data_IF_509300376364
#
_entry.id   IF_509300376364
#
_cell.length_a   1.000
_cell.length_b   1.000
_cell.length_c   1.000
_cell.angle_alpha   90.00
_cell.angle_beta   90.00
_cell.angle_gamma   90.00
#
_symmetry.space_group_name_H-M   'P 1'
#
loop_
_entity.id
_entity.type
_entity.pdbx_description
1 polymer ?
#
# COMPACT_ATOMS: atom_id res chain seq x y z
N UNK A 1 -35.39 26.16 -6.26
CA UNK A 1 -34.56 25.69 -7.16
C UNK A 1 -34.06 24.32 -6.79
N UNK A 2 -34.65 23.82 -8.38
CA UNK A 2 -34.05 21.98 -8.57
C UNK A 2 -32.82 22.21 -9.40
N UNK A 3 -32.11 21.76 -8.39
CA UNK A 3 -30.63 21.61 -8.64
C UNK A 3 -31.14 20.39 -10.03
N UNK A 4 -30.38 20.25 -11.11
CA UNK A 4 -30.47 19.43 -11.51
C UNK A 4 -29.20 18.21 -11.43
N UNK A 5 -29.93 16.74 -11.23
CA UNK A 5 -28.88 15.61 -10.92
C UNK A 5 -27.78 15.71 -11.52
N UNK A 6 -28.24 16.08 -12.96
CA UNK A 6 -26.61 16.10 -13.53
C UNK A 6 -25.32 16.64 -13.47
N UNK A 7 -25.45 17.76 -12.46
CA UNK A 7 -24.36 18.61 -12.05
C UNK A 7 -23.81 18.18 -10.32
N UNK A 8 -24.97 17.18 -10.07
CA UNK A 8 -23.93 16.32 -8.83
C UNK A 8 -22.78 14.61 -9.65
N UNK A 9 -23.17 14.33 -10.55
CA UNK A 9 -22.25 13.88 -11.27
C UNK A 9 -21.06 13.80 -11.66
N UNK A 10 -20.49 15.31 -12.31
CA UNK A 10 -19.55 15.56 -12.71
C UNK A 10 -18.44 16.46 -11.45
N UNK A 11 -19.45 16.63 -10.29
CA UNK A 11 -18.27 16.56 -9.02
C UNK A 11 -18.08 15.39 -8.20
N UNK A 12 -18.66 13.97 -8.00
CA UNK A 12 -18.40 13.12 -7.79
C UNK A 12 -16.97 12.35 -8.45
N UNK A 13 -16.80 12.62 -9.49
CA UNK A 13 -15.31 12.22 -10.42
C UNK A 13 -14.15 12.87 -9.81
N UNK A 14 -14.84 13.87 -9.62
CA UNK A 14 -13.12 14.71 -9.30
C UNK A 14 -12.89 14.63 -7.92
N UNK A 15 -13.34 13.47 -6.91
CA UNK A 15 -13.11 13.70 -5.93
C UNK A 15 -12.72 11.78 -5.55
N UNK A 16 -11.16 11.98 -5.12
CA UNK A 16 -10.34 10.65 -4.98
C UNK A 16 -10.81 10.08 -4.10
N UNK A 17 -12.10 9.80 -3.82
CA UNK A 17 -12.87 9.34 -2.90
C UNK A 17 -13.71 7.62 -3.75
N UNK A 18 -13.07 7.94 -4.70
CA UNK A 18 -13.61 6.36 -5.80
C UNK A 18 -12.65 5.51 -5.96
N UNK A 19 -11.44 5.69 -5.83
CA UNK A 19 -10.43 5.05 -5.63
C UNK A 19 -10.46 4.12 -4.33
N UNK A 20 -10.51 4.53 -3.25
CA UNK A 20 -10.27 4.53 -2.26
C UNK A 20 -11.37 3.27 -1.93
N UNK A 21 -12.85 3.78 -2.17
CA UNK A 21 -13.78 2.46 -1.89
C UNK A 21 -14.20 1.26 -2.66
N UNK A 22 -13.00 1.46 -4.16
CA UNK A 22 -12.94 0.42 -5.12
C UNK A 22 -11.97 -0.93 -4.40
N UNK A 23 -10.88 -0.10 -3.94
CA UNK A 23 -9.71 -1.11 -3.18
C UNK A 23 -10.34 -1.70 -1.55
N UNK A 24 -11.34 -1.38 -0.92
CA UNK A 24 -12.01 -2.05 0.35
C UNK A 24 -12.65 -3.34 -0.50
N UNK A 25 -13.60 -3.35 -1.32
CA UNK A 25 -14.73 -3.92 -2.02
C UNK A 25 -13.92 -4.78 -2.86
N UNK A 26 -12.52 -5.34 -3.32
CA UNK A 26 -12.31 -5.68 -4.20
C UNK A 26 -10.74 -6.77 -3.39
N UNK A 27 -10.59 -6.28 -2.11
CA UNK A 27 -9.52 -7.10 -1.68
C UNK A 27 -9.80 -8.50 -1.12
N UNK A 28 -10.25 -9.57 -1.92
CA UNK A 28 -11.04 -10.77 -0.92
C UNK A 28 -9.61 -11.61 -0.38
N UNK A 29 -10.70 -13.08 0.09
CA UNK A 29 -9.52 -14.16 0.70
C UNK A 29 -8.42 -14.47 -0.70
N UNK A 30 -8.88 -14.68 -1.39
CA UNK A 30 -7.73 -15.30 -2.84
C UNK A 30 -6.85 -13.69 -3.11
N UNK A 31 -7.09 -12.57 -3.23
CA UNK A 31 -6.34 -11.60 -3.29
C UNK A 31 -4.84 -11.47 -2.05
N UNK A 32 -4.96 -12.31 -1.38
CA UNK A 32 -3.63 -12.40 -0.51
C UNK A 32 -2.63 -13.38 -1.67
N UNK A 33 -3.20 -14.69 -2.47
CA UNK A 33 -2.07 -15.06 -3.75
C UNK A 33 -1.57 -14.32 -4.59
N UNK A 34 -2.37 -13.22 -4.78
CA UNK A 34 -1.88 -12.07 -5.75
C UNK A 34 -1.18 -10.92 -5.35
N UNK A 35 0.02 -11.41 -6.18
CA UNK A 35 1.01 -10.12 -5.74
C UNK A 35 0.41 -8.67 -5.88
N UNK A 36 0.06 -8.55 -7.53
CA UNK A 36 -0.63 -7.00 -7.20
C UNK A 36 -1.36 -6.30 -6.30
N UNK A 37 -2.47 -7.52 -6.63
CA UNK A 37 -3.32 -7.06 -5.18
C UNK A 37 -2.92 -6.65 -3.82
N UNK A 38 -2.22 -7.93 -3.43
CA UNK A 38 -1.42 -7.55 -2.06
C UNK A 38 -0.87 -6.48 -2.33
N UNK A 39 0.25 -6.15 -3.04
CA UNK A 39 1.31 -5.13 -3.26
C UNK A 39 0.20 -3.58 -2.96
N UNK A 40 -0.78 -3.35 -3.89
CA UNK A 40 -1.94 -2.09 -3.72
C UNK A 40 -2.50 -1.80 -2.33
N UNK A 41 -3.28 -2.83 -1.95
CA UNK A 41 -3.74 -3.25 -0.84
C UNK A 41 -2.62 -3.21 0.33
N UNK A 42 -1.28 -3.30 0.23
CA UNK A 42 -0.25 -3.14 1.37
C UNK A 42 0.31 -1.76 1.38
N UNK A 43 0.07 -1.04 0.07
CA UNK A 43 0.15 0.10 -0.10
C UNK A 43 -0.97 1.52 0.20
N UNK A 44 -1.90 0.83 0.47
CA UNK A 44 -2.84 1.83 1.10
C UNK A 44 -2.49 1.75 2.32
N UNK A 45 -2.34 0.10 2.91
CA UNK A 45 -2.49 -0.02 4.59
C UNK A 45 -1.25 0.68 5.29
N UNK A 46 0.10 0.57 4.46
CA UNK A 46 1.31 1.41 4.83
C UNK A 46 1.08 2.76 5.35
N UNK A 47 0.23 3.63 4.14
CA UNK A 47 0.33 4.86 4.11
C UNK A 47 -0.74 5.26 4.83
N UNK A 48 -1.62 4.53 5.54
CA UNK A 48 -2.85 5.00 6.24
C UNK A 48 -2.45 4.94 7.92
N UNK A 49 -1.53 3.65 7.92
CA UNK A 49 -1.30 3.41 9.54
C UNK A 49 0.19 4.35 9.94
N UNK A 50 0.35 5.12 8.57
CA UNK A 50 1.50 6.58 8.88
C UNK A 50 2.70 5.95 9.22
N UNK A 51 3.50 4.59 8.62
CA UNK A 51 4.68 3.93 8.57
C UNK A 51 5.66 4.38 8.18
N UNK A 52 5.56 5.41 7.20
CA UNK A 52 6.40 6.07 6.79
C UNK A 52 5.56 7.66 5.83
N UNK A 53 6.37 9.06 6.37
CA UNK A 53 6.21 10.05 5.62
C UNK A 53 5.86 9.97 4.12
N UNK A 54 7.13 8.88 3.50
CA UNK A 54 6.70 9.06 1.85
C UNK A 54 5.38 8.98 1.06
N UNK A 55 5.21 10.06 0.43
CA UNK A 55 4.12 9.83 -0.60
C UNK A 55 3.58 8.51 -1.39
N UNK A 56 2.39 8.08 -1.53
CA UNK A 56 2.40 6.48 -1.71
C UNK A 56 2.74 6.52 -3.23
N UNK A 57 2.94 7.24 -4.16
CA UNK A 57 3.79 7.35 -5.38
C UNK A 57 4.97 6.63 -5.28
N UNK A 58 5.57 7.51 -4.38
CA UNK A 58 6.99 6.98 -3.82
C UNK A 58 7.40 6.19 -3.34
N UNK A 59 6.39 5.41 -3.14
CA UNK A 59 6.63 3.79 -2.01
C UNK A 59 7.12 2.41 -3.52
N UNK A 60 8.14 1.92 -3.41
CA UNK A 60 8.16 0.75 -4.00
C UNK A 60 8.36 -0.50 -2.98
N UNK A 61 7.45 -1.76 -3.34
CA UNK A 61 7.32 -2.83 -3.20
C UNK A 61 8.16 -4.11 -3.74
N UNK A 62 9.00 -4.59 -2.70
CA UNK A 62 9.86 -5.73 -3.62
C UNK A 62 9.16 -6.90 -2.73
N UNK A 63 8.25 -7.70 -3.71
CA UNK A 63 8.32 -9.29 -2.66
C UNK A 63 9.78 -10.11 -3.19
N UNK A 64 9.85 -10.34 -1.82
CA UNK A 64 11.12 -11.23 -1.80
C UNK A 64 10.76 -12.60 -1.74
N UNK A 65 10.61 -13.37 -2.90
CA UNK A 65 9.95 -14.82 -3.03
C UNK A 65 9.18 -15.07 -3.96
N UNK A 66 8.45 -16.20 -4.27
CA UNK A 66 7.64 -16.23 -5.26
C UNK A 66 6.25 -16.52 -5.43
N UNK A 67 5.53 -16.48 -5.66
CA UNK A 67 3.79 -16.51 -6.12
C UNK A 67 3.30 -17.66 -4.90
N UNK A 68 4.05 -18.75 -5.29
CA UNK A 68 3.93 -19.83 -4.53
C UNK A 68 4.04 -20.21 -2.49
N UNK A 69 5.14 -19.12 -2.53
CA UNK A 69 5.29 -18.60 -1.16
C UNK A 69 4.35 -18.12 -0.19
N UNK A 70 3.74 -18.60 0.90
CA UNK A 70 2.94 -18.54 1.62
C UNK A 70 2.96 -17.22 3.11
N UNK A 71 4.88 -17.30 3.07
CA UNK A 71 5.18 -16.81 4.00
C UNK A 71 6.33 -15.54 3.30
N UNK A 72 6.43 -14.47 1.89
CA UNK A 72 6.97 -14.01 1.57
C UNK A 72 7.53 -12.89 2.39
N UNK A 73 8.73 -12.32 2.35
CA UNK A 73 9.08 -10.86 3.09
C UNK A 73 8.81 -9.62 1.93
N UNK A 74 8.46 -8.85 1.93
CA UNK A 74 8.27 -7.81 1.40
C UNK A 74 9.32 -6.42 2.00
N UNK A 75 10.17 -6.37 1.21
CA UNK A 75 10.75 -5.02 1.38
C UNK A 75 9.97 -3.65 0.71
N UNK A 76 9.92 -2.61 1.28
CA UNK A 76 9.57 -1.35 1.01
C UNK A 76 10.42 -0.52 1.28
N UNK A 77 10.86 0.34 -0.24
CA UNK A 77 11.76 0.82 -0.59
C UNK A 77 11.21 2.43 -0.32
N UNK A 78 11.71 3.68 -0.57
CA UNK A 78 11.57 5.18 -0.79
C UNK A 78 12.21 5.34 -1.87
N UNK A 79 11.88 5.80 -2.79
CA UNK A 79 11.94 6.72 -4.19
C UNK A 79 12.48 8.29 -3.82
N UNK A 80 13.32 8.40 -4.01
CA UNK A 80 14.17 10.08 -4.06
C UNK A 80 14.14 10.62 -5.05
N UNK A 81 14.41 11.72 -4.89
CA UNK A 81 14.14 12.51 -6.28
C UNK A 81 13.34 11.98 -7.36
N UNK A 82 13.29 13.09 -9.05
CA UNK A 82 12.53 12.75 -9.82
C UNK A 82 10.94 13.13 -9.42
N UNK A 83 10.56 14.60 -8.23
CA UNK A 83 8.94 14.94 -7.96
C UNK A 83 9.09 13.53 -6.56
N UNK A 84 9.64 12.92 -6.06
CA UNK A 84 9.95 12.47 -4.81
C UNK A 84 10.39 13.23 -3.69
N UNK A 85 10.28 13.34 -2.45
CA UNK A 85 11.16 13.78 -1.64
C UNK A 85 12.54 13.68 -1.44
N UNK A 86 13.33 14.65 -1.31
CA UNK A 86 15.08 14.00 -1.60
C UNK A 86 14.98 14.85 -2.59
N UNK A 87 16.59 14.98 -2.81
CA UNK A 87 17.46 15.60 -3.99
C UNK A 87 18.01 15.07 -5.34
N UNK A 88 18.70 13.81 -4.35
CA UNK A 88 19.46 12.62 -5.28
C UNK A 88 18.39 11.52 -6.26
N UNK A 89 18.43 11.20 -7.23
CA UNK A 89 17.52 9.63 -7.60
C UNK A 89 18.75 8.78 -6.34
N UNK A 90 17.54 8.13 -5.42
CA UNK A 90 17.90 6.81 -4.80
C UNK A 90 16.75 6.22 -4.60
N UNK A 91 16.88 4.71 -4.17
CA UNK A 91 15.77 4.09 -3.46
C UNK A 91 16.28 2.95 -2.26
N UNK A 92 16.03 4.04 -1.24
CA UNK A 92 16.32 3.06 0.37
C UNK A 92 15.43 2.25 0.66
N UNK A 93 15.94 1.37 1.65
CA UNK A 93 15.03 0.47 2.37
C UNK A 93 14.35 1.39 3.73
N UNK A 94 13.26 1.07 3.55
CA UNK A 94 12.41 1.77 4.76
C UNK A 94 12.70 1.08 5.84
N UNK A 95 11.36 -0.64 5.59
CA UNK A 95 11.30 -1.17 6.38
C UNK A 95 11.36 -2.34 5.49
N UNK A 96 11.02 -3.44 6.36
CA UNK A 96 10.41 -5.24 5.79
C UNK A 96 8.81 -4.95 6.43
N UNK A 97 8.04 -5.54 5.32
CA UNK A 97 6.81 -6.57 6.32
C UNK A 97 6.68 -8.07 5.71
N UNK A 98 6.65 -8.37 6.71
CA UNK A 98 6.24 -9.83 7.00
C UNK A 98 4.65 -10.44 6.43
N UNK A 99 4.76 -11.23 5.57
CA UNK A 99 3.05 -11.40 5.12
C UNK A 99 2.92 -12.90 5.11
N UNK A 100 1.68 -13.13 6.37
CA UNK A 100 1.57 -14.62 6.17
C UNK A 100 -0.35 -14.36 5.25
N UNK A 101 0.06 -15.21 4.28
CA UNK A 101 -0.87 -15.26 3.27
C UNK A 101 -2.14 -16.14 3.73
N UNK A 102 -2.01 -17.37 4.57
CA UNK A 102 -2.86 -18.32 5.09
C UNK A 102 -3.54 -17.61 6.21
N UNK A 103 -2.59 -17.08 7.12
CA UNK A 103 -3.32 -16.38 8.57
C UNK A 103 -3.83 -15.01 8.03
N UNK A 104 -3.32 -14.77 7.11
CA UNK A 104 -4.10 -13.38 6.65
C UNK A 104 -3.47 -12.22 7.33
N UNK A 105 -2.37 -12.30 7.96
CA UNK A 105 -1.39 -10.95 9.02
C UNK A 105 -0.41 -10.40 8.10
N UNK A 106 -0.07 -9.27 8.64
CA UNK A 106 1.21 -8.65 8.11
C UNK A 106 1.66 -8.12 9.84
N UNK A 107 3.15 -8.39 9.58
CA UNK A 107 3.90 -7.58 10.95
C UNK A 107 4.86 -6.40 10.12
N UNK A 108 4.96 -5.84 10.28
CA UNK A 108 6.79 -4.54 9.90
C UNK A 108 7.60 -4.47 11.16
N UNK A 109 8.35 -3.89 10.41
CA UNK A 109 9.67 -3.52 11.71
C UNK A 109 9.81 -1.76 11.12
N UNK A 110 9.13 -1.33 10.67
CA UNK A 110 8.36 -0.12 10.60
C UNK A 110 8.54 0.70 11.89
N UNK A 111 9.97 1.52 11.85
CA UNK A 111 10.44 2.55 13.02
C UNK A 111 11.38 1.48 14.39
N UNK A 112 11.40 0.44 14.04
CA UNK A 112 11.39 -0.71 14.63
C UNK A 112 12.55 -1.60 14.58
N UNK A 113 13.88 -1.14 13.36
CA UNK A 113 14.22 -2.25 12.60
C UNK A 113 14.71 -3.36 13.25
N UNK A 114 14.75 -4.66 12.73
CA UNK A 114 14.35 -5.84 12.70
C UNK A 114 13.24 -6.84 14.16
N UNK A 115 12.41 -5.64 14.66
CA UNK A 115 11.34 -6.02 15.49
C UNK A 115 10.07 -5.81 15.20
N UNK A 116 9.43 -6.98 14.48
CA UNK A 116 8.01 -6.86 13.91
C UNK A 116 6.88 -6.91 15.10
N UNK A 117 6.27 -6.12 14.20
CA UNK A 117 4.76 -6.21 15.03
C UNK A 117 3.83 -6.16 14.06
N UNK A 118 2.62 -6.59 14.75
CA UNK A 118 1.70 -6.76 13.71
C UNK A 118 0.87 -5.19 13.54
N UNK A 119 0.63 -5.51 11.77
CA UNK A 119 -0.79 -4.02 11.66
C UNK A 119 -1.67 -4.43 10.86
N UNK A 120 -2.95 -3.19 10.78
CA UNK A 120 -4.04 -3.56 10.00
C UNK A 120 -3.69 -3.79 8.66
N UNK A 121 -3.92 -5.12 8.87
CA UNK A 121 -3.53 -5.44 6.96
C UNK A 121 -4.95 -6.05 6.61
#
# INVERSE_FOLDING_TARGET
MIVPAFLLMFVAVRTGLLDVSYDKLTFNKLSWFDNTALVEHLRLTVTQDGLTDMPRHCLVFVVNGNAADNMPDIDVLGRHGNGCPGKTPSADKLFTLKVNRSERTVQTDAGTPGSFHTIRS
#
